data_IF_472312935412
#
_entry.id   IF_472312935412
#
_cell.length_a   1.000
_cell.length_b   1.000
_cell.length_c   1.000
_cell.angle_alpha   90.00
_cell.angle_beta   90.00
_cell.angle_gamma   90.00
#
_symmetry.space_group_name_H-M   'P 1'
#
loop_
_entity.id
_entity.type
_entity.pdbx_description
1 polymer ?
#
# COMPACT_ATOMS: atom_id res chain seq x y z
N UNK A 1 40.30 -28.00 -64.00
CA UNK A 1 40.03 -26.98 -63.40
C UNK A 1 38.86 -27.06 -62.48
N UNK A 2 39.21 -27.18 -61.36
CA UNK A 2 38.78 -27.00 -60.20
C UNK A 2 38.44 -25.55 -59.42
N UNK A 3 37.37 -25.35 -59.35
CA UNK A 3 36.86 -23.85 -58.90
C UNK A 3 36.09 -24.31 -57.22
N UNK A 4 37.25 -23.21 -56.17
CA UNK A 4 37.02 -23.38 -55.02
C UNK A 4 35.76 -22.43 -54.94
N UNK A 5 34.91 -22.75 -53.61
CA UNK A 5 33.74 -22.21 -53.26
C UNK A 5 34.43 -21.55 -51.74
N UNK A 6 34.29 -20.02 -51.70
CA UNK A 6 34.70 -19.46 -50.69
C UNK A 6 32.83 -18.94 -49.72
N UNK A 7 33.33 -20.29 -49.07
CA UNK A 7 32.06 -19.65 -48.03
C UNK A 7 32.22 -18.67 -46.47
N UNK A 8 31.38 -17.41 -46.85
CA UNK A 8 31.95 -16.03 -46.16
C UNK A 8 30.96 -16.40 -44.68
N UNK A 9 31.75 -16.73 -43.86
CA UNK A 9 30.64 -16.98 -42.55
C UNK A 9 30.47 -15.35 -41.95
N UNK A 10 29.36 -14.63 -41.67
CA UNK A 10 28.76 -13.67 -41.17
C UNK A 10 28.45 -14.01 -39.75
N UNK A 11 29.37 -13.37 -39.25
CA UNK A 11 29.31 -13.49 -37.52
C UNK A 11 28.49 -12.06 -37.06
N UNK A 12 27.16 -12.11 -37.09
CA UNK A 12 26.48 -11.17 -36.44
C UNK A 12 26.83 -11.13 -34.66
N UNK A 13 27.26 -10.00 -34.42
CA UNK A 13 27.56 -9.56 -33.49
C UNK A 13 25.87 -8.80 -32.67
N UNK A 14 25.43 -9.61 -32.35
CA UNK A 14 24.26 -9.55 -30.97
C UNK A 14 24.69 -8.13 -29.99
N UNK A 15 24.54 -6.91 -30.09
CA UNK A 15 24.98 -5.74 -29.54
C UNK A 15 23.69 -6.11 -28.14
N UNK A 16 23.84 -6.71 -27.53
CA UNK A 16 23.13 -6.88 -26.33
C UNK A 16 23.20 -5.26 -25.14
N UNK A 17 22.21 -4.15 -25.37
CA UNK A 17 22.09 -3.05 -24.74
C UNK A 17 21.52 -3.16 -23.25
N UNK A 18 22.33 -3.32 -22.11
CA UNK A 18 21.61 -3.61 -20.74
C UNK A 18 20.18 -2.69 -20.55
N UNK A 19 19.18 -3.23 -20.38
CA UNK A 19 17.56 -2.20 -19.71
C UNK A 19 18.24 -2.18 -18.86
N UNK A 20 18.43 -0.29 -18.70
CA UNK A 20 18.81 0.24 -17.84
C UNK A 20 16.95 0.50 -17.35
N UNK A 21 17.02 -0.75 -15.75
CA UNK A 21 15.59 -0.53 -14.84
C UNK A 21 15.32 1.15 -14.34
N UNK A 22 14.46 1.72 -15.54
CA UNK A 22 13.81 3.00 -14.39
C UNK A 22 13.56 2.62 -13.64
N UNK A 23 14.42 3.24 -12.56
CA UNK A 23 13.76 3.42 -10.82
C UNK A 23 12.31 4.42 -11.31
N UNK A 24 11.39 3.75 -10.42
CA UNK A 24 10.21 4.85 -10.77
C UNK A 24 10.69 5.45 -9.48
N UNK A 25 11.02 7.71 -9.90
CA UNK A 25 11.26 8.73 -8.95
C UNK A 25 10.27 8.23 -7.73
N UNK A 26 11.22 8.31 -6.92
CA UNK A 26 9.95 8.08 -5.42
C UNK A 26 9.34 9.35 -5.44
N UNK A 27 8.09 9.72 -5.33
CA UNK A 27 7.30 10.97 -5.28
C UNK A 27 7.93 12.19 -4.48
N UNK A 28 8.34 13.40 -5.12
CA UNK A 28 8.27 14.46 -4.15
C UNK A 28 7.18 14.59 -3.40
N UNK A 29 8.59 14.41 -2.10
CA UNK A 29 7.98 14.40 -0.65
C UNK A 29 7.12 15.78 -0.47
N UNK A 30 5.17 15.55 -0.68
CA UNK A 30 4.43 16.46 -0.39
C UNK A 30 4.50 17.42 0.26
N UNK A 31 4.29 18.58 0.85
CA UNK A 31 4.90 19.73 1.81
C UNK A 31 4.19 19.17 2.89
N UNK A 32 4.92 18.98 4.11
CA UNK A 32 4.35 18.88 5.57
C UNK A 32 3.77 17.39 5.78
N UNK A 33 3.59 16.64 4.73
CA UNK A 33 3.86 15.27 5.20
C UNK A 33 4.97 14.26 5.62
N UNK A 34 4.83 13.45 6.75
CA UNK A 34 5.94 12.83 6.52
C UNK A 34 5.82 11.11 6.62
N UNK A 35 6.54 10.41 5.95
CA UNK A 35 6.13 8.71 5.63
C UNK A 35 6.02 8.06 7.14
N UNK A 36 4.75 7.41 6.88
CA UNK A 36 4.16 6.03 8.00
C UNK A 36 4.69 4.62 7.87
N UNK A 37 5.13 4.79 6.28
CA UNK A 37 5.29 3.78 5.61
C UNK A 37 7.12 3.39 4.93
N UNK A 38 8.24 3.30 4.90
CA UNK A 38 9.39 3.19 4.90
C UNK A 38 9.45 2.79 3.45
N UNK A 39 8.84 1.96 2.85
CA UNK A 39 8.80 1.54 1.54
C UNK A 39 9.85 0.13 1.62
N UNK A 40 10.51 -0.26 2.65
CA UNK A 40 11.75 -1.03 2.93
C UNK A 40 11.32 -2.39 4.11
N UNK A 41 10.77 -1.85 4.65
CA UNK A 41 10.27 -3.17 5.93
C UNK A 41 9.08 -2.35 6.61
N UNK A 42 8.55 -2.81 7.73
CA UNK A 42 7.81 -2.77 8.73
C UNK A 42 8.00 -1.86 9.81
N UNK A 43 8.97 -1.13 9.95
CA UNK A 43 9.42 -0.40 11.27
C UNK A 43 8.43 1.07 11.15
N UNK A 44 8.33 1.22 12.62
CA UNK A 44 6.76 2.13 13.10
C UNK A 44 5.72 1.36 13.46
N UNK A 45 5.54 -0.12 12.57
CA UNK A 45 4.28 -1.38 12.78
C UNK A 45 4.36 -2.36 14.02
N UNK A 46 3.48 -2.63 14.37
CA UNK A 46 3.21 -3.76 14.69
C UNK A 46 2.13 -4.64 14.64
N UNK A 47 2.00 -5.67 15.58
CA UNK A 47 0.77 -6.41 14.59
C UNK A 47 -0.37 -5.91 15.84
N UNK A 48 -1.95 -5.95 14.86
CA UNK A 48 -2.86 -5.45 16.05
C UNK A 48 -3.98 -7.15 16.11
N UNK A 49 -5.00 -6.30 17.04
CA UNK A 49 -6.01 -7.53 17.30
C UNK A 49 -5.17 -9.09 17.47
N UNK A 50 -3.84 -9.23 18.25
CA UNK A 50 -3.78 -10.25 18.79
C UNK A 50 -3.84 -10.19 19.94
N UNK A 51 -3.17 -11.51 21.09
CA UNK A 51 -3.28 -11.17 22.47
C UNK A 51 -2.09 -10.40 22.81
N UNK A 52 -1.28 -10.35 21.84
CA UNK A 52 -0.21 -9.53 22.58
C UNK A 52 0.32 -8.81 21.13
N UNK A 53 0.59 -7.60 21.60
CA UNK A 53 0.96 -6.66 19.84
C UNK A 53 2.36 -7.05 19.49
N UNK A 54 3.19 -7.18 18.83
CA UNK A 54 4.32 -7.29 18.32
C UNK A 54 5.12 -6.46 17.61
N UNK A 55 5.84 -5.92 17.91
CA UNK A 55 6.57 -4.68 16.99
C UNK A 55 7.36 -5.59 15.79
N UNK A 56 7.14 -4.65 14.95
CA UNK A 56 7.21 -5.45 13.22
C UNK A 56 8.61 -5.20 12.83
N UNK A 57 9.62 -4.18 14.07
CA UNK A 57 10.92 -3.62 13.80
C UNK A 57 12.19 -4.52 12.72
N UNK A 58 12.61 -3.97 11.65
CA UNK A 58 13.16 -4.26 10.78
C UNK A 58 12.49 -5.54 10.46
N UNK A 59 11.67 -5.99 10.20
CA UNK A 59 10.88 -7.30 9.68
C UNK A 59 10.23 -6.94 7.97
N UNK A 60 10.53 -7.52 7.19
CA UNK A 60 9.87 -7.28 6.33
C UNK A 60 8.24 -7.95 5.52
N UNK A 61 8.07 -8.69 6.86
CA UNK A 61 6.66 -9.48 6.40
C UNK A 61 6.57 -9.63 7.84
N UNK A 62 4.83 -9.99 7.65
CA UNK A 62 4.09 -10.09 8.88
C UNK A 62 3.02 -11.39 8.87
N UNK A 63 2.36 -12.11 9.84
CA UNK A 63 1.59 -12.98 9.47
C UNK A 63 2.29 -14.05 8.20
N UNK A 64 3.10 -14.72 8.42
CA UNK A 64 3.65 -15.17 7.45
C UNK A 64 3.91 -15.27 6.17
N UNK A 65 3.62 -13.89 6.07
CA UNK A 65 3.62 -13.20 4.36
C UNK A 65 2.59 -12.64 4.47
N UNK A 66 1.05 -12.58 4.98
CA UNK A 66 -0.40 -11.92 4.77
C UNK A 66 0.31 -10.43 4.28
N UNK A 67 0.66 -10.16 5.00
CA UNK A 67 1.07 -8.61 5.10
C UNK A 67 3.39 -8.63 4.56
N UNK A 68 3.28 -8.62 3.75
CA UNK A 68 4.82 -8.57 2.91
C UNK A 68 5.29 -6.96 1.99
N UNK A 69 6.35 -7.09 2.48
CA UNK A 69 6.93 -5.56 1.50
C UNK A 69 8.07 -6.14 0.27
N UNK A 70 7.52 -5.65 -0.76
CA UNK A 70 8.41 -6.16 -1.81
C UNK A 70 8.63 -4.72 -3.01
N UNK A 71 9.44 -4.34 -3.36
CA UNK A 71 9.86 -3.20 -4.23
C UNK A 71 9.14 -1.99 -3.85
N UNK A 72 9.17 -1.56 -2.35
CA UNK A 72 8.22 -0.46 -2.11
C UNK A 72 7.06 -0.27 -1.96
N UNK A 73 6.17 -1.55 -2.11
CA UNK A 73 5.13 -1.64 -2.01
C UNK A 73 4.35 -2.92 -0.27
N UNK A 74 3.92 -2.45 0.43
CA UNK A 74 2.95 -3.34 1.26
C UNK A 74 2.31 -4.24 0.52
N UNK A 75 2.35 -5.68 0.23
CA UNK A 75 1.51 -5.95 -0.51
C UNK A 75 0.55 -7.14 0.70
N UNK A 76 -0.68 -7.51 0.38
CA UNK A 76 -0.93 -8.78 1.04
C UNK A 76 -1.80 -9.65 -0.01
N UNK A 77 -1.09 -10.72 0.94
CA UNK A 77 -1.22 -12.37 0.19
C UNK A 77 -2.20 -12.94 0.36
N UNK A 78 -3.30 -12.87 -0.80
CA UNK A 78 -4.53 -13.99 -0.23
C UNK A 78 -4.59 -15.05 -0.16
N UNK A 79 -3.59 -15.62 -0.60
CA UNK A 79 -2.79 -17.35 -0.30
C UNK A 79 -2.63 -17.49 1.07
N UNK A 80 -2.27 -16.80 2.20
CA UNK A 80 -2.17 -16.94 3.78
C UNK A 80 -3.71 -16.45 3.95
N UNK A 81 -4.70 -17.30 5.04
CA UNK A 81 -5.71 -16.87 5.48
C UNK A 81 -5.86 -16.36 6.70
N UNK A 82 -6.90 -15.54 6.85
CA UNK A 82 -7.07 -14.46 8.36
C UNK A 82 -7.81 -13.37 8.42
N UNK A 83 -8.25 -13.28 9.00
CA UNK A 83 -8.57 -11.55 9.42
C UNK A 83 -7.41 -11.28 9.93
N UNK A 84 -6.08 -10.67 9.86
CA UNK A 84 -4.94 -10.04 10.16
C UNK A 84 -5.08 -8.28 10.30
N UNK A 85 -3.97 -8.52 10.96
CA UNK A 85 -4.33 -6.82 11.42
C UNK A 85 -2.90 -6.50 11.48
N UNK A 86 -2.38 -5.35 11.05
CA UNK A 86 -1.23 -4.56 11.44
C UNK A 86 -1.69 -2.98 11.78
N UNK A 87 -0.93 -2.02 12.59
CA UNK A 87 -1.13 -0.94 13.05
C UNK A 87 -0.13 -0.11 13.37
N UNK A 88 0.13 0.83 13.43
CA UNK A 88 1.00 1.96 13.92
C UNK A 88 1.18 2.16 14.88
N UNK A 89 2.89 1.98 15.68
CA UNK A 89 3.13 1.81 17.01
C UNK A 89 2.94 3.58 17.55
N UNK A 90 3.20 4.29 16.77
CA UNK A 90 2.52 6.01 16.88
C UNK A 90 1.08 5.57 16.71
N UNK A 91 -0.21 6.64 17.92
CA UNK A 91 -1.26 7.01 18.14
C UNK A 91 -1.78 8.43 17.53
N UNK A 92 -2.64 8.64 17.03
CA UNK A 92 -3.28 10.04 16.66
C UNK A 92 -4.30 10.27 17.55
N UNK A 93 -3.99 11.66 18.46
CA UNK A 93 -4.98 11.86 19.05
C UNK A 93 -5.28 13.44 18.74
N UNK A 94 -4.80 13.89 18.09
CA UNK A 94 -5.15 15.28 17.33
C UNK A 94 -5.23 15.30 15.81
N UNK A 95 -6.07 16.33 14.96
CA UNK A 95 -6.20 16.73 13.93
C UNK A 95 -4.69 15.83 13.20
N UNK A 96 -5.45 14.83 12.31
CA UNK A 96 -4.54 14.05 11.39
C UNK A 96 -4.89 14.37 9.98
N UNK A 97 -4.32 13.78 9.08
CA UNK A 97 -4.47 13.77 7.23
C UNK A 97 -3.50 12.60 7.09
N UNK A 98 -4.05 11.62 6.69
CA UNK A 98 -3.04 9.88 6.34
C UNK A 98 -3.61 10.34 4.58
N UNK A 99 -2.58 9.94 3.99
CA UNK A 99 -2.64 9.46 2.88
C UNK A 99 -2.06 8.04 2.00
N UNK A 100 -2.60 7.89 1.14
CA UNK A 100 -1.90 6.46 0.43
C UNK A 100 -2.54 6.42 -0.88
N UNK A 101 -1.52 5.43 -1.78
CA UNK A 101 -2.00 4.82 -2.43
C UNK A 101 -2.27 3.63 -2.68
N UNK A 102 -3.34 3.01 -3.28
CA UNK A 102 -3.45 1.48 -3.33
C UNK A 102 -4.13 0.87 -4.56
N UNK A 103 -3.95 -0.28 -4.73
CA UNK A 103 -4.17 -0.80 -6.23
C UNK A 103 -4.51 -2.34 -5.57
N UNK A 104 -6.26 -2.29 -6.02
CA UNK A 104 -7.04 -3.62 -5.20
C UNK A 104 -6.60 -4.48 -6.48
N UNK A 105 -6.44 -5.90 -6.12
CA UNK A 105 -6.62 -7.22 -7.13
C UNK A 105 -8.11 -7.45 -6.99
N UNK A 106 -8.22 -8.66 -7.85
CA UNK A 106 -9.66 -9.08 -7.69
C UNK A 106 -10.08 -9.53 -6.27
N UNK A 107 -11.53 -9.48 -6.09
CA UNK A 107 -12.08 -9.96 -4.65
C UNK A 107 -11.75 -9.18 -3.81
N UNK A 108 -10.66 -7.72 -3.97
CA UNK A 108 -10.26 -7.24 -2.47
C UNK A 108 -11.65 -6.71 -1.67
N UNK A 109 -11.03 -7.13 -0.46
CA UNK A 109 -12.52 -6.30 0.35
C UNK A 109 -11.45 -6.59 1.43
N UNK A 110 -10.47 -5.58 1.41
CA UNK A 110 -9.52 -5.02 2.80
C UNK A 110 -10.12 -3.80 3.61
N UNK A 111 -9.19 -3.45 4.06
CA UNK A 111 -9.97 -2.26 5.45
C UNK A 111 -8.66 -1.40 6.28
N UNK A 112 -9.03 -0.50 6.12
CA UNK A 112 -8.40 0.50 7.17
C UNK A 112 -9.41 1.36 8.21
N UNK A 113 -8.83 1.70 9.21
CA UNK A 113 -9.32 2.27 10.28
C UNK A 113 -8.30 3.30 11.24
N UNK A 114 -9.14 4.17 11.86
CA UNK A 114 -8.59 5.75 12.43
C UNK A 114 -9.79 6.47 12.64
N UNK A 115 -9.26 6.49 14.64
CA UNK A 115 -10.47 7.38 15.17
C UNK A 115 -11.85 6.45 15.14
N UNK A 116 -11.65 5.24 15.38
CA UNK A 116 -12.43 4.10 15.48
C UNK A 116 -13.45 4.24 14.24
N UNK A 117 -13.07 5.07 13.18
CA UNK A 117 -13.99 4.59 11.61
C UNK A 117 -13.17 3.58 10.95
N UNK A 118 -13.96 2.69 10.31
CA UNK A 118 -13.71 1.98 9.84
C UNK A 118 -13.95 2.23 8.15
N UNK A 119 -12.85 1.91 7.20
CA UNK A 119 -13.33 2.26 5.94
C UNK A 119 -13.02 0.92 4.96
N UNK A 120 -14.00 0.21 4.04
CA UNK A 120 -13.67 -0.69 3.75
C UNK A 120 -13.21 -0.45 2.02
N UNK A 121 -11.67 -0.87 1.12
CA UNK A 121 -11.89 -0.72 0.34
C UNK A 121 -12.24 -2.04 -0.41
N UNK A 122 -13.14 -1.98 -1.07
CA UNK A 122 -14.13 -3.28 -1.43
C UNK A 122 -14.41 -2.35 -3.19
N UNK A 123 -13.66 -2.67 -3.81
CA UNK A 123 -14.42 -2.16 -5.40
C UNK A 123 -15.87 -2.44 -5.58
N UNK A 124 -16.68 -1.87 -6.41
CA UNK A 124 -18.31 -1.80 -6.87
C UNK A 124 -19.11 -1.57 -5.16
N UNK A 125 -18.72 -1.55 -3.94
CA UNK A 125 -19.33 -0.85 -2.94
C UNK A 125 -19.75 0.25 -2.78
N UNK A 126 -20.41 1.14 -2.54
CA UNK A 126 -20.97 2.55 -2.25
C UNK A 126 -20.16 3.19 -2.44
N UNK A 127 -19.26 3.39 -1.42
CA UNK A 127 -18.07 4.41 -1.56
C UNK A 127 -16.88 4.35 -2.21
N UNK A 128 -17.07 3.24 -2.83
CA UNK A 128 -15.92 2.70 -3.85
C UNK A 128 -16.34 2.25 -4.89
N UNK A 129 -17.49 2.40 -5.35
CA UNK A 129 -18.39 2.35 -6.65
C UNK A 129 -17.03 2.45 -8.37
N UNK A 130 -16.38 3.50 -7.73
CA UNK A 130 -15.62 4.31 -9.11
C UNK A 130 -14.45 3.61 -8.84
N UNK A 131 -13.71 2.98 -7.67
CA UNK A 131 -12.84 2.04 -7.60
C UNK A 131 -11.97 0.67 -8.36
N UNK A 132 -11.12 1.15 -9.49
CA UNK A 132 -10.89 0.16 -10.44
C UNK A 132 -9.50 -1.34 -9.62
N UNK A 133 -10.26 -2.37 -10.19
CA UNK A 133 -9.06 -3.57 -9.68
C UNK A 133 -8.05 -3.30 -10.67
N UNK A 134 -7.05 -3.27 -10.20
CA UNK A 134 -5.14 -3.45 -11.04
C UNK A 134 -5.27 -2.12 -11.19
N UNK A 135 -5.44 -0.95 -10.79
CA UNK A 135 -5.53 0.48 -11.58
C UNK A 135 -5.00 1.03 -9.40
N UNK A 136 -3.90 2.20 -10.18
CA UNK A 136 -3.02 2.26 -8.42
C UNK A 136 -4.41 3.99 -8.17
N UNK A 137 -4.40 4.18 -7.19
CA UNK A 137 -5.85 5.15 -6.89
C UNK A 137 -5.34 5.97 -5.08
N UNK A 138 -5.58 6.99 -5.29
CA UNK A 138 -5.35 7.54 -3.55
C UNK A 138 -6.79 7.62 -2.83
N UNK A 139 -6.16 7.11 -1.86
CA UNK A 139 -7.04 7.34 -0.49
C UNK A 139 -6.97 8.21 0.39
N UNK A 140 -7.45 9.38 0.73
CA UNK A 140 -7.22 9.66 1.96
C UNK A 140 -8.49 9.96 3.44
N UNK A 141 -7.60 10.03 4.54
CA UNK A 141 -8.49 10.01 5.52
C UNK A 141 -8.01 11.35 6.27
N UNK A 142 -9.10 11.88 6.50
CA UNK A 142 -8.60 13.33 7.57
C UNK A 142 -9.78 13.24 7.93
N UNK A 143 -8.69 13.75 9.40
CA UNK A 143 -9.94 13.89 10.75
C UNK A 143 -9.65 15.43 11.35
N UNK A 144 -10.63 15.87 11.51
CA UNK A 144 -10.60 17.59 11.69
C UNK A 144 -11.58 17.71 13.03
N UNK A 145 -10.87 17.38 14.68
CA UNK A 145 -12.00 17.63 15.66
C UNK A 145 -12.54 16.23 15.58
N UNK A 146 -13.75 15.94 15.86
CA UNK A 146 -14.07 14.50 15.62
C UNK A 146 -14.95 14.34 14.20
N UNK A 147 -14.68 15.14 13.22
CA UNK A 147 -15.06 14.91 11.92
C UNK A 147 -14.08 14.37 11.09
N UNK A 148 -14.46 13.46 10.11
CA UNK A 148 -13.50 11.83 9.67
C UNK A 148 -14.32 12.03 8.13
N UNK A 149 -13.26 12.50 6.80
CA UNK A 149 -13.65 12.39 6.03
C UNK A 149 -13.00 11.28 4.99
N UNK A 150 -13.46 10.34 4.40
CA UNK A 150 -12.94 9.54 3.34
C UNK A 150 -12.86 10.40 1.79
N UNK A 151 -11.48 10.43 1.19
CA UNK A 151 -11.57 10.42 -0.51
C UNK A 151 -10.88 9.56 -1.03
N UNK A 152 -11.30 9.35 -2.13
CA UNK A 152 -10.44 8.81 -3.38
C UNK A 152 -10.80 9.70 -4.35
N UNK A 153 -8.82 9.32 -5.08
CA UNK A 153 -8.77 10.31 -6.04
C UNK A 153 -9.02 11.49 -5.91
N UNK A 154 -9.29 12.11 -4.28
CA UNK A 154 -9.33 13.83 -4.27
C UNK A 154 -10.58 13.67 -4.35
N UNK A 155 -11.42 13.00 -4.45
CA UNK A 155 -12.99 12.86 -4.11
C UNK A 155 -13.89 12.68 -3.00
N UNK A 156 -14.56 13.50 -1.91
CA UNK A 156 -14.99 12.95 -0.68
C UNK A 156 -16.10 12.09 -1.32
N UNK A 157 -15.95 11.02 -0.42
CA UNK A 157 -16.83 9.30 -1.16
C UNK A 157 -17.71 9.11 0.59
N UNK A 158 -17.08 9.81 1.61
CA UNK A 158 -17.44 9.61 2.94
C UNK A 158 -17.42 10.76 4.49
N UNK A 159 -18.02 11.05 4.71
CA UNK A 159 -18.29 11.60 5.64
C UNK A 159 -18.56 11.04 7.10
N UNK A 160 -17.87 10.77 8.23
CA UNK A 160 -18.64 10.40 9.14
C UNK A 160 -17.56 11.09 10.66
N UNK A 161 -18.20 10.70 11.94
CA UNK A 161 -17.52 10.78 13.05
C UNK A 161 -16.75 10.27 13.94
N UNK A 162 -15.61 10.48 14.06
CA UNK A 162 -14.84 9.86 15.05
C UNK A 162 -15.80 9.33 16.16
N UNK A 163 -15.62 8.02 16.31
CA UNK A 163 -16.34 7.37 17.65
C UNK A 163 -15.02 6.94 18.87
N UNK A 164 -13.90 7.48 18.49
CA UNK A 164 -12.21 7.61 19.60
C UNK A 164 -11.77 8.66 19.38
N UNK A 165 -11.37 9.14 20.64
CA UNK A 165 -10.52 10.13 21.16
C UNK A 165 -8.87 10.25 20.49
N UNK A 166 -8.97 9.53 20.06
CA UNK A 166 -7.41 8.33 19.84
C UNK A 166 -6.98 6.97 19.14
N UNK A 167 -6.80 6.91 18.47
CA UNK A 167 -6.26 5.42 17.76
C UNK A 167 -5.35 5.70 17.00
N UNK A 168 -4.36 4.26 16.84
CA UNK A 168 -3.07 4.07 15.86
C UNK A 168 -4.04 3.80 14.38
N UNK A 169 -3.50 4.23 13.60
CA UNK A 169 -3.77 3.95 12.28
C UNK A 169 -3.35 2.38 12.03
N UNK A 170 -4.59 1.55 11.39
CA UNK A 170 -4.53 0.13 11.14
C UNK A 170 -4.92 0.00 9.78
N UNK A 171 -4.52 -1.29 9.65
CA UNK A 171 -4.79 -1.98 8.16
C UNK A 171 -5.20 -3.57 8.61
N UNK A 172 -6.58 -4.09 7.82
CA UNK A 172 -6.66 -5.57 7.96
C UNK A 172 -6.62 -5.80 6.59
N UNK A 173 -5.77 -7.21 6.94
CA UNK A 173 -6.13 -7.97 5.39
C UNK A 173 -7.13 -9.24 5.93
N UNK A 174 -8.05 -8.93 5.32
CA UNK A 174 -9.21 -9.75 4.82
C UNK A 174 -9.59 -11.00 3.47
N UNK A 175 -9.74 -9.83 2.80
CA UNK A 175 -10.16 -10.80 1.52
C UNK A 175 -9.75 -10.20 0.29
N UNK A 176 -8.92 -11.31 -0.29
CA UNK A 176 -8.60 -10.78 -1.72
C UNK A 176 -7.25 -9.92 -1.84
N UNK A 177 -6.26 -9.61 -3.23
CA UNK A 177 -5.19 -8.82 -3.32
C UNK A 177 -5.25 -7.55 -2.88
N UNK A 178 -4.12 -6.84 -2.53
CA UNK A 178 -4.18 -5.14 -2.53
C UNK A 178 -2.62 -4.72 -2.31
N UNK A 179 -2.14 -3.94 -2.97
CA UNK A 179 -0.95 -3.17 -3.21
C UNK A 179 -1.22 -2.07 -2.43
N UNK A 180 -0.07 -1.53 -1.29
CA UNK A 180 -0.47 -0.31 -0.76
C UNK A 180 0.84 0.18 -0.79
N UNK A 181 1.47 1.75 -1.13
CA UNK A 181 2.60 2.54 -1.10
C UNK A 181 2.45 3.41 -0.85
N UNK A 182 3.56 4.49 -0.52
CA UNK A 182 3.31 6.06 -0.10
C UNK A 182 2.19 6.03 0.59
N UNK A 183 2.20 5.23 1.99
CA UNK A 183 1.82 5.73 3.09
C UNK A 183 2.64 7.21 4.33
N UNK A 184 1.41 7.93 4.28
CA UNK A 184 2.29 9.16 4.81
C UNK A 184 0.99 10.32 5.62
N UNK A 185 1.52 10.88 6.26
CA UNK A 185 0.99 11.32 7.46
C UNK A 185 1.36 12.87 7.97
N UNK A 186 0.19 13.80 8.11
CA UNK A 186 0.26 15.11 8.30
C UNK A 186 -0.55 15.50 9.67
N UNK A 187 0.15 16.07 10.28
CA UNK A 187 -0.19 16.62 12.30
C UNK A 187 -0.51 18.36 11.81
#
# INVERSE_FOLDING_TARGET
MRISRFTLLLCTLALMLPLARMSAAEPAAESGFAPLFNGKNLDGWQTAKTTTPEPLQGKTEAFGGRFKVTDGTLVYDPAVKGNLYIETIKEFAKDVHIKLEFNPGPKCNNDVFLRGTKFDIAPGAKETKDVKEGEWQTLEIIVQGDKVEHKINGQVVRTSKASAAASRFMLRAEFGAIQIRNIRVKE
#
